data_IF_959861320813
#
_entry.id   IF_959861320813
#
_cell.length_a   1.000
_cell.length_b   1.000
_cell.length_c   1.000
_cell.angle_alpha   90.00
_cell.angle_beta   90.00
_cell.angle_gamma   90.00
#
_symmetry.space_group_name_H-M   'P 1'
#
loop_
_entity.id
_entity.type
_entity.pdbx_description
1 polymer ?
#
# COMPACT_ATOMS: atom_id res chain seq x y z
N UNK A 1 -15.03 15.51 -20.43
CA UNK A 1 -14.55 16.16 -19.00
C UNK A 1 -16.32 16.84 -19.28
N UNK A 2 -17.33 17.14 -18.35
CA UNK A 2 -18.78 17.12 -18.51
C UNK A 2 -19.70 16.67 -17.32
N UNK A 3 -19.67 15.39 -16.51
CA UNK A 3 -20.18 15.34 -16.34
C UNK A 3 -20.76 15.72 -14.69
N UNK A 4 -21.70 16.61 -14.04
CA UNK A 4 -21.60 17.02 -12.60
C UNK A 4 -21.36 16.34 -11.65
N UNK A 5 -20.63 16.02 -10.18
CA UNK A 5 -19.85 15.37 -9.39
C UNK A 5 -21.47 15.11 -8.70
N UNK A 6 -21.79 13.60 -8.44
CA UNK A 6 -22.82 13.01 -7.95
C UNK A 6 -22.58 13.09 -6.50
N UNK A 7 -23.49 13.83 -5.96
CA UNK A 7 -23.44 13.99 -4.60
C UNK A 7 -24.10 12.67 -3.72
N UNK A 8 -23.11 12.04 -2.91
CA UNK A 8 -23.57 10.50 -1.84
C UNK A 8 -23.80 11.32 -0.53
N UNK A 9 -24.33 12.73 -0.35
CA UNK A 9 -24.53 12.76 1.12
C UNK A 9 -25.87 12.65 1.94
N UNK A 10 -27.29 12.03 0.40
CA UNK A 10 -28.22 11.74 0.72
C UNK A 10 -28.39 10.35 1.58
N UNK A 11 -27.19 9.01 1.10
CA UNK A 11 -27.27 7.46 1.03
C UNK A 11 -26.74 7.91 2.61
N UNK A 12 -27.47 6.46 3.10
CA UNK A 12 -26.62 6.06 4.51
C UNK A 12 -25.74 5.04 4.08
N UNK A 13 -24.90 5.95 4.85
CA UNK A 13 -23.22 5.96 4.68
C UNK A 13 -22.64 4.59 5.71
N UNK A 14 -21.62 3.84 4.96
CA UNK A 14 -20.94 2.94 6.40
C UNK A 14 -20.60 3.35 7.88
N UNK A 15 -20.46 4.37 7.73
CA UNK A 15 -19.86 5.28 8.87
C UNK A 15 -20.76 6.42 9.63
N UNK A 16 -22.29 6.18 9.01
CA UNK A 16 -23.65 6.81 9.61
C UNK A 16 -23.51 6.41 11.00
N UNK A 17 -23.76 4.72 11.35
CA UNK A 17 -23.79 4.21 12.41
C UNK A 17 -23.00 4.73 13.81
N UNK A 18 -21.90 5.51 13.86
CA UNK A 18 -21.01 5.91 14.79
C UNK A 18 -21.93 7.35 15.78
N UNK A 19 -22.30 7.91 15.06
CA UNK A 19 -23.55 9.03 16.01
C UNK A 19 -24.05 8.26 17.19
N UNK A 20 -24.98 7.20 16.83
CA UNK A 20 -25.73 6.35 17.47
C UNK A 20 -24.95 5.54 18.90
N UNK A 21 -23.98 5.59 18.50
CA UNK A 21 -22.57 5.06 19.79
C UNK A 21 -21.94 6.17 20.72
N UNK A 22 -22.16 7.38 20.27
CA UNK A 22 -21.24 8.83 20.76
C UNK A 22 -19.77 8.69 20.07
N UNK A 23 -19.63 8.12 19.30
CA UNK A 23 -18.71 8.31 18.45
C UNK A 23 -18.57 9.64 17.49
N UNK A 24 -17.38 10.72 17.57
CA UNK A 24 -17.69 11.18 16.07
C UNK A 24 -17.55 10.44 14.61
N UNK A 25 -17.95 11.64 14.05
CA UNK A 25 -18.14 11.27 12.50
C UNK A 25 -16.50 10.79 12.02
N UNK A 26 -15.57 11.44 12.57
CA UNK A 26 -14.10 11.02 11.87
C UNK A 26 -13.26 9.38 12.83
N UNK A 27 -13.93 9.69 14.32
CA UNK A 27 -13.58 8.02 15.23
C UNK A 27 -14.17 7.23 14.06
N UNK A 28 -15.62 7.22 13.84
CA UNK A 28 -16.68 6.05 13.30
C UNK A 28 -15.39 5.65 11.88
N UNK A 29 -15.23 6.60 10.91
CA UNK A 29 -14.55 5.97 9.75
C UNK A 29 -13.65 5.50 9.92
N UNK A 30 -12.36 6.13 11.05
CA UNK A 30 -11.36 5.52 11.56
C UNK A 30 -11.06 3.95 11.89
N UNK A 31 -11.99 3.56 12.82
CA UNK A 31 -12.83 2.20 13.52
C UNK A 31 -13.31 1.56 12.18
N UNK A 32 -14.13 1.80 11.51
CA UNK A 32 -14.39 1.12 10.15
C UNK A 32 -13.94 0.42 9.46
N UNK A 33 -12.53 1.99 8.55
CA UNK A 33 -10.63 1.64 7.98
C UNK A 33 -10.29 0.38 8.80
N UNK A 34 -10.26 0.46 9.86
CA UNK A 34 -8.94 -0.35 10.69
C UNK A 34 -9.77 -1.77 10.85
N UNK A 35 -10.86 -1.81 10.86
CA UNK A 35 -11.73 -3.09 11.08
C UNK A 35 -11.73 -3.98 9.98
N UNK A 36 -12.02 -2.91 8.35
CA UNK A 36 -12.22 -3.54 7.48
C UNK A 36 -10.42 -4.27 6.72
N UNK A 37 -9.58 -3.07 6.83
CA UNK A 37 -8.07 -3.26 6.67
C UNK A 37 -7.58 -4.90 7.42
N UNK A 38 -7.73 -4.61 8.69
CA UNK A 38 -7.96 -6.06 9.44
C UNK A 38 -8.48 -7.79 8.82
N UNK A 39 -9.54 -7.39 8.34
CA UNK A 39 -10.41 -8.66 7.46
C UNK A 39 -9.51 -8.44 6.62
N UNK A 40 -9.36 -8.11 5.57
CA UNK A 40 -8.66 -8.05 4.36
C UNK A 40 -7.23 -8.31 4.43
N UNK A 41 -6.58 -8.17 5.60
CA UNK A 41 -5.06 -8.78 5.57
C UNK A 41 -5.39 -10.07 6.62
N UNK A 42 -6.17 -10.69 7.29
CA UNK A 42 -6.71 -11.47 7.44
C UNK A 42 -7.24 -12.95 6.23
N UNK A 43 -7.66 -12.86 5.71
CA UNK A 43 -8.31 -13.18 4.40
C UNK A 43 -7.18 -13.49 3.62
N UNK A 44 -6.10 -12.44 3.25
CA UNK A 44 -4.99 -12.17 2.44
C UNK A 44 -3.99 -13.28 2.76
N UNK A 45 -3.86 -13.46 4.55
CA UNK A 45 -2.96 -13.98 5.04
C UNK A 45 -3.45 -15.49 4.91
N UNK A 46 -4.58 -16.17 4.95
CA UNK A 46 -5.08 -17.32 4.87
C UNK A 46 -4.96 -17.45 3.34
N UNK A 47 -5.45 -16.91 2.46
CA UNK A 47 -5.15 -17.15 1.19
C UNK A 47 -4.21 -17.51 0.76
N UNK A 48 -3.20 -16.45 0.71
CA UNK A 48 -1.74 -16.84 0.37
C UNK A 48 -1.31 -18.16 1.10
N UNK A 49 -1.62 -18.74 2.28
CA UNK A 49 -1.55 -20.01 2.62
C UNK A 49 -1.67 -21.26 2.24
N UNK A 50 -2.73 -20.80 1.28
CA UNK A 50 -3.51 -22.04 0.22
C UNK A 50 -2.66 -22.22 -0.93
N UNK A 51 -2.94 -23.95 -1.70
CA UNK A 51 -2.35 -24.52 -2.66
C UNK A 51 -2.18 -22.94 -3.91
N UNK A 52 -3.28 -22.57 -4.34
CA UNK A 52 -3.36 -21.52 -5.06
C UNK A 52 -2.50 -20.20 -4.90
N UNK A 53 -2.80 -19.74 -3.61
CA UNK A 53 -1.75 -18.95 -3.23
C UNK A 53 -0.62 -19.35 -3.27
N UNK A 54 0.08 -20.55 -2.79
CA UNK A 54 1.05 -20.35 -2.42
C UNK A 54 1.63 -20.44 -4.32
N UNK A 55 1.08 -20.59 -5.37
CA UNK A 55 0.96 -21.23 -6.85
C UNK A 55 1.21 -19.54 -7.27
N UNK A 56 0.37 -18.94 -7.00
CA UNK A 56 0.30 -17.11 -7.04
C UNK A 56 1.67 -16.35 -6.80
N UNK A 57 2.31 -17.19 -5.82
CA UNK A 57 3.57 -16.18 -5.25
C UNK A 57 4.78 -16.64 -6.14
N UNK A 58 4.58 -18.12 -6.38
CA UNK A 58 5.81 -18.62 -7.05
C UNK A 58 5.34 -18.55 -8.06
N UNK A 59 4.28 -18.03 -8.94
CA UNK A 59 3.98 -17.58 -10.54
C UNK A 59 5.03 -16.02 -10.96
N UNK A 60 4.12 -15.48 -9.61
CA UNK A 60 5.34 -14.28 -9.37
C UNK A 60 6.82 -13.57 -9.05
N UNK A 61 7.51 -14.94 -8.94
CA UNK A 61 8.60 -15.15 -8.59
C UNK A 61 9.15 -15.33 -9.58
N UNK A 62 8.89 -16.76 -10.02
CA UNK A 62 9.44 -17.50 -11.50
C UNK A 62 8.21 -17.92 -11.95
N UNK A 63 8.07 -17.34 -13.13
CA UNK A 63 7.15 -18.10 -14.11
C UNK A 63 7.10 -19.53 -14.54
N UNK A 64 8.68 -19.42 -15.17
CA UNK A 64 9.20 -20.66 -15.92
C UNK A 64 9.31 -22.03 -15.17
N UNK A 65 9.79 -21.82 -13.84
CA UNK A 65 9.61 -23.00 -12.57
C UNK A 65 8.18 -23.23 -13.03
N UNK A 66 7.21 -22.47 -12.18
CA UNK A 66 5.97 -23.02 -11.67
C UNK A 66 5.33 -23.56 -13.06
N UNK A 67 5.42 -23.58 -14.51
CA UNK A 67 5.13 -23.73 -15.81
C UNK A 67 5.94 -25.61 -15.97
N UNK A 68 7.19 -25.23 -15.36
CA UNK A 68 7.39 -26.75 -15.35
C UNK A 68 7.00 -27.85 -14.83
N UNK A 69 6.73 -27.04 -13.30
CA UNK A 69 5.87 -28.25 -12.86
C UNK A 69 4.24 -28.55 -12.79
N UNK A 70 4.29 -28.16 -14.31
CA UNK A 70 2.62 -28.51 -14.66
C UNK A 70 1.51 -27.69 -14.27
N UNK A 71 1.53 -26.25 -14.01
CA UNK A 71 0.20 -25.14 -13.02
C UNK A 71 0.31 -24.39 -14.39
N UNK A 72 -0.57 -24.04 -14.69
CA UNK A 72 -1.16 -22.97 -15.94
C UNK A 72 -0.73 -21.47 -15.09
N UNK A 73 -0.12 -20.85 -15.49
CA UNK A 73 0.50 -19.75 -15.26
C UNK A 73 -0.40 -18.86 -15.28
N UNK A 74 -1.26 -19.08 -16.52
CA UNK A 74 -1.97 -17.75 -17.05
C UNK A 74 -3.04 -17.79 -16.26
N UNK A 75 -3.97 -18.78 -16.01
CA UNK A 75 -5.25 -19.30 -14.97
C UNK A 75 -4.59 -18.08 -13.16
N UNK A 76 -3.29 -18.41 -12.55
CA UNK A 76 -2.60 -18.04 -12.27
C UNK A 76 -2.73 -16.13 -12.20
N UNK A 77 -2.48 -15.88 -13.07
CA UNK A 77 -1.78 -14.65 -13.52
C UNK A 77 -3.28 -13.37 -13.57
N UNK A 78 -4.42 -14.21 -14.47
CA UNK A 78 -5.74 -13.85 -14.31
C UNK A 78 -6.64 -14.03 -12.90
N UNK A 79 -6.86 -14.84 -11.91
CA UNK A 79 -6.95 -14.82 -10.35
C UNK A 79 -6.75 -14.19 -10.17
N UNK A 80 -4.86 -13.42 -9.78
CA UNK A 80 -4.19 -12.11 -9.12
C UNK A 80 -4.86 -11.08 -9.55
N UNK A 81 -5.03 -10.94 -11.05
CA UNK A 81 -5.65 -10.05 -11.77
C UNK A 81 -7.02 -9.07 -11.72
N UNK A 82 -7.64 -10.47 -10.78
CA UNK A 82 -9.44 -10.49 -10.26
C UNK A 82 -9.21 -9.76 -8.87
N UNK A 83 -8.58 -10.71 -8.36
CA UNK A 83 -8.34 -9.85 -6.57
C UNK A 83 -7.58 -8.85 -6.25
N UNK A 84 -6.32 -8.15 -6.90
CA UNK A 84 -6.10 -7.10 -7.21
C UNK A 84 -7.68 -6.18 -7.17
N UNK A 85 -8.16 -6.08 -8.76
CA UNK A 85 -9.05 -5.43 -9.14
C UNK A 85 -10.27 -4.95 -7.92
N UNK A 86 -10.57 -6.59 -7.69
CA UNK A 86 -11.73 -6.52 -6.33
C UNK A 86 -11.64 -5.70 -5.26
N UNK A 87 -9.84 -5.77 -4.52
CA UNK A 87 -9.60 -4.73 -3.34
C UNK A 87 -9.81 -3.55 -3.74
N UNK A 88 -8.92 -2.91 -5.16
CA UNK A 88 -8.83 -1.99 -5.46
C UNK A 88 -10.21 -0.87 -5.85
N UNK A 89 -11.18 -2.09 -6.20
CA UNK A 89 -13.16 -1.54 -6.47
C UNK A 89 -13.97 -1.31 -4.79
N UNK A 90 -12.89 -2.39 -3.70
CA UNK A 90 -13.44 -2.19 -2.61
C UNK A 90 -12.91 -0.91 -1.65
N UNK A 91 -11.85 -0.59 -1.95
CA UNK A 91 -11.29 0.68 -1.32
C UNK A 91 -11.88 1.79 -2.13
N UNK A 92 -12.11 1.81 -3.33
CA UNK A 92 -12.58 2.87 -3.85
C UNK A 92 -13.86 3.20 -3.86
N UNK A 93 -14.76 2.12 -3.20
CA UNK A 93 -15.70 2.51 -2.54
C UNK A 93 -15.96 2.88 -1.37
N UNK A 94 -15.39 2.43 -0.40
CA UNK A 94 -15.08 3.11 0.86
C UNK A 94 -14.70 4.59 0.83
N UNK A 95 -13.92 4.84 0.02
CA UNK A 95 -12.94 6.32 -0.20
C UNK A 95 -14.27 7.17 -0.53
N UNK A 96 -15.10 6.81 -1.46
CA UNK A 96 -15.86 7.30 -2.22
C UNK A 96 -17.15 7.59 -1.21
N UNK A 97 -17.36 6.56 -0.27
CA UNK A 97 -18.84 6.78 0.63
C UNK A 97 -18.22 8.15 1.75
N UNK A 98 -16.80 7.97 2.12
CA UNK A 98 -15.92 8.97 3.11
C UNK A 98 -16.22 10.00 2.80
N UNK A 99 -15.69 10.55 1.54
CA UNK A 99 -15.84 11.80 0.46
C UNK A 99 -17.00 12.41 0.49
N UNK A 100 -18.22 11.57 0.13
CA UNK A 100 -19.56 12.17 -0.02
C UNK A 100 -19.91 12.79 -1.33
N UNK A 101 -19.02 12.13 -2.87
CA UNK A 101 -19.29 12.99 -3.73
C UNK A 101 -18.43 11.82 -4.69
N UNK A 102 -19.06 11.58 -6.06
CA UNK A 102 -18.29 11.15 -6.72
C UNK A 102 -18.03 12.12 -7.85
N UNK A 103 -16.37 12.28 -8.05
CA UNK A 103 -15.64 12.80 -8.98
C UNK A 103 -14.52 12.29 -9.84
N UNK A 104 -14.56 11.90 -11.22
CA UNK A 104 -13.42 11.32 -11.67
C UNK A 104 -11.98 11.98 -10.93
N UNK A 105 -11.77 13.26 -10.46
CA UNK A 105 -10.68 13.71 -10.03
C UNK A 105 -10.14 12.58 -8.75
N UNK A 106 -11.44 11.91 -7.93
CA UNK A 106 -10.88 11.51 -6.39
C UNK A 106 -9.73 10.55 -7.29
N UNK A 107 -9.98 9.28 -7.86
CA UNK A 107 -8.56 8.72 -7.71
C UNK A 107 -7.56 8.79 -8.69
N UNK A 108 -7.38 10.22 -9.02
CA UNK A 108 -6.00 10.79 -9.90
C UNK A 108 -5.00 10.84 -8.97
N UNK A 109 -4.02 9.45 -9.56
CA UNK A 109 -2.82 9.43 -8.45
C UNK A 109 -2.72 8.25 -7.15
N UNK A 110 -4.08 7.70 -7.73
CA UNK A 110 -3.67 6.24 -6.80
C UNK A 110 -3.05 5.17 -6.90
N UNK A 111 -2.37 5.22 -8.09
CA UNK A 111 -1.34 4.28 -8.08
C UNK A 111 -0.24 4.80 -7.87
N UNK A 112 0.70 6.33 -8.01
CA UNK A 112 1.40 6.13 -7.59
C UNK A 112 1.48 6.73 -6.24
N UNK A 113 0.63 7.12 -5.20
CA UNK A 113 0.59 6.91 -3.70
C UNK A 113 0.89 5.40 -3.53
N UNK A 114 -0.07 4.58 -4.10
CA UNK A 114 -0.17 3.17 -3.60
C UNK A 114 1.58 2.66 -3.72
N UNK A 115 2.17 2.66 -5.00
CA UNK A 115 4.07 2.44 -4.97
C UNK A 115 4.65 3.32 -3.93
N UNK A 116 4.40 4.17 -3.53
CA UNK A 116 5.59 5.41 -3.04
C UNK A 116 4.84 4.21 -1.62
N UNK A 117 3.65 3.95 -1.10
CA UNK A 117 3.24 3.33 0.14
C UNK A 117 4.09 1.77 0.41
N UNK A 118 4.32 1.30 -0.47
CA UNK A 118 4.97 -0.10 -1.01
C UNK A 118 6.17 0.12 -0.44
N UNK A 119 6.98 1.43 -1.38
CA UNK A 119 7.89 1.51 -1.14
C UNK A 119 8.81 1.68 0.25
N UNK A 120 8.21 2.69 1.08
CA UNK A 120 8.73 3.19 2.26
C UNK A 120 8.05 2.10 2.82
N UNK A 121 7.07 1.35 2.85
CA UNK A 121 7.09 -0.12 4.10
C UNK A 121 8.19 -1.10 3.84
N UNK A 122 8.62 -1.42 2.42
CA UNK A 122 9.75 -2.33 2.23
C UNK A 122 11.14 -1.35 2.92
N UNK A 123 11.36 -0.22 2.58
CA UNK A 123 12.93 -0.02 3.02
C UNK A 123 12.86 -0.04 4.85
N UNK A 124 11.93 0.05 5.51
CA UNK A 124 11.73 0.47 6.85
C UNK A 124 11.79 -0.71 7.49
N UNK A 125 11.14 -1.90 6.83
CA UNK A 125 10.85 -3.10 7.09
C UNK A 125 12.27 -4.19 6.59
N UNK A 126 12.90 -3.93 5.70
CA UNK A 126 13.81 -4.64 4.86
C UNK A 126 13.10 -6.05 4.35
N UNK A 127 14.32 -6.41 3.71
CA UNK A 127 13.74 -7.66 2.64
C UNK A 127 13.63 -9.05 3.65
N UNK A 128 14.23 -9.12 4.65
CA UNK A 128 14.14 -10.54 5.06
C UNK A 128 13.47 -10.95 6.10
N UNK A 129 11.77 -11.12 5.89
CA UNK A 129 10.75 -11.62 6.83
C UNK A 129 9.67 -12.57 6.21
N UNK A 130 9.19 -12.73 7.50
CA UNK A 130 8.12 -13.95 7.08
C UNK A 130 6.98 -12.95 6.39
N UNK A 131 5.75 -13.39 5.48
CA UNK A 131 5.14 -13.68 4.74
C UNK A 131 4.09 -11.95 5.23
N UNK A 132 4.09 -12.38 6.62
CA UNK A 132 3.18 -11.64 7.75
C UNK A 132 3.56 -10.13 7.92
N UNK A 133 4.90 -10.33 7.99
CA UNK A 133 6.16 -8.93 8.12
C UNK A 133 5.73 -7.84 6.93
N UNK A 134 5.26 -8.80 5.97
CA UNK A 134 5.55 -7.92 4.77
C UNK A 134 3.99 -6.93 4.68
N UNK A 135 3.10 -7.85 4.63
CA UNK A 135 1.82 -7.03 4.91
C UNK A 135 1.59 -5.83 5.59
N UNK A 136 2.28 -6.46 7.17
CA UNK A 136 2.66 -5.54 8.14
C UNK A 136 3.29 -4.00 7.51
N UNK A 137 4.22 -4.19 6.86
CA UNK A 137 5.27 -3.75 6.24
C UNK A 137 4.18 -2.44 5.14
N UNK A 138 3.70 -2.30 4.29
CA UNK A 138 2.80 -1.99 3.35
C UNK A 138 1.94 -1.04 3.88
N UNK A 139 1.25 -2.22 5.52
CA UNK A 139 0.33 -0.82 6.33
C UNK A 139 1.36 0.14 6.79
N UNK A 140 1.99 -0.29 7.37
CA UNK A 140 3.06 0.96 8.36
C UNK A 140 4.13 1.90 7.13
N UNK A 141 3.63 1.55 5.97
CA UNK A 141 4.23 2.46 4.56
C UNK A 141 2.98 3.22 4.63
N UNK A 142 1.76 3.06 4.56
CA UNK A 142 0.91 3.62 3.78
C UNK A 142 0.26 4.81 4.91
N UNK A 143 0.19 4.55 5.85
CA UNK A 143 0.48 5.35 7.32
C UNK A 143 1.74 6.00 7.86
N UNK A 144 2.84 5.94 7.27
CA UNK A 144 3.76 7.07 7.70
C UNK A 144 3.68 7.93 5.85
N UNK A 145 3.46 7.38 4.97
CA UNK A 145 2.76 8.01 3.77
C UNK A 145 2.17 9.23 4.36
N UNK A 146 1.17 8.98 4.37
CA UNK A 146 0.00 9.91 5.10
C UNK A 146 0.48 11.11 5.71
N UNK A 147 1.35 10.59 6.90
CA UNK A 147 2.17 11.39 8.25
C UNK A 147 2.76 12.64 7.54
N UNK A 148 3.69 12.01 6.49
CA UNK A 148 4.44 12.84 5.18
C UNK A 148 3.20 13.77 4.59
N UNK A 149 2.71 13.28 4.45
CA UNK A 149 1.93 14.88 3.21
C UNK A 149 0.91 15.45 4.53
N UNK A 150 0.61 15.14 5.68
CA UNK A 150 -0.14 15.66 6.69
C UNK A 150 1.08 16.94 7.31
N UNK A 151 1.77 16.82 7.26
CA UNK A 151 3.20 17.59 8.02
C UNK A 151 3.78 18.68 6.77
N UNK A 152 3.94 17.98 5.37
CA UNK A 152 3.73 19.14 4.25
C UNK A 152 2.90 19.94 4.11
N UNK A 153 1.33 19.97 4.10
CA UNK A 153 -0.01 20.46 4.48
C UNK A 153 0.14 21.86 5.33
N UNK A 154 0.84 20.98 6.61
CA UNK A 154 1.11 21.99 7.77
C UNK A 154 2.08 23.16 7.46
N UNK A 155 3.25 23.23 7.03
CA UNK A 155 3.84 23.79 6.12
C UNK A 155 3.60 24.45 5.20
N UNK A 156 2.07 24.81 5.25
CA UNK A 156 1.79 26.13 4.42
C UNK A 156 1.68 25.97 2.73
N UNK A 157 1.85 24.53 2.27
CA UNK A 157 1.56 24.96 0.78
C UNK A 157 0.42 24.31 0.86
N UNK A 158 -0.23 25.32 -0.11
CA UNK A 158 -1.72 25.07 -0.55
C UNK A 158 -1.95 23.66 -1.62
N UNK A 159 -2.73 22.87 -1.37
CA UNK A 159 -2.46 21.71 -2.01
C UNK A 159 -3.07 20.99 -3.68
N UNK A 160 -3.40 22.77 -4.10
CA UNK A 160 -3.77 22.40 -5.75
C UNK A 160 -2.52 22.76 -6.30
N UNK A 161 -2.14 24.14 -6.24
CA UNK A 161 -1.24 24.48 -7.77
C UNK A 161 -0.02 24.18 -6.98
N UNK A 162 0.62 23.58 -5.83
CA UNK A 162 1.86 23.16 -5.71
C UNK A 162 2.23 21.20 -5.62
N UNK A 163 1.13 20.82 -6.69
CA UNK A 163 1.63 19.56 -6.43
C UNK A 163 2.71 19.32 -6.98
N UNK A 164 3.12 19.99 -7.69
CA UNK A 164 4.50 19.90 -8.27
C UNK A 164 5.57 19.86 -7.08
N UNK A 165 5.80 20.57 -6.16
CA UNK A 165 6.47 20.99 -5.01
C UNK A 165 6.04 19.99 -4.09
N UNK A 166 5.05 19.67 -4.03
CA UNK A 166 4.22 18.22 -2.71
C UNK A 166 4.70 16.83 -3.13
N UNK A 167 4.95 16.79 -4.75
CA UNK A 167 5.51 15.36 -5.45
C UNK A 167 6.78 15.55 -5.38
N UNK A 168 7.83 16.64 -5.40
CA UNK A 168 8.93 16.95 -5.22
C UNK A 168 9.65 16.95 -3.87
N UNK A 169 9.11 17.68 -3.01
CA UNK A 169 8.86 17.10 -1.44
C UNK A 169 8.58 15.92 -0.98
N UNK A 170 8.03 15.06 -1.03
CA UNK A 170 7.69 13.92 -1.47
C UNK A 170 8.74 12.74 -1.51
N UNK A 171 9.20 12.95 -2.88
CA UNK A 171 10.33 12.65 -3.49
C UNK A 171 11.54 12.78 -2.96
N UNK A 172 12.36 13.93 -2.22
CA UNK A 172 13.27 14.00 -2.01
C UNK A 172 12.80 13.25 -0.18
N UNK A 173 11.83 13.43 0.39
CA UNK A 173 11.50 12.58 1.53
C UNK A 173 11.38 11.04 1.62
N UNK A 174 11.79 10.70 0.32
CA UNK A 174 11.31 9.15 -0.15
C UNK A 174 12.81 9.41 -0.47
N UNK A 175 13.65 9.98 -0.89
CA UNK A 175 15.03 9.60 -1.37
C UNK A 175 15.51 9.01 -0.25
N UNK A 176 15.36 10.13 0.91
CA UNK A 176 16.62 9.55 2.39
C UNK A 176 16.30 8.18 2.40
N UNK A 177 15.39 7.94 3.11
CA UNK A 177 15.10 6.65 3.33
C UNK A 177 15.31 5.43 2.70
N UNK A 178 15.24 5.62 1.09
CA UNK A 178 15.97 4.78 0.31
C UNK A 178 17.74 4.81 0.55
N UNK A 179 17.95 6.36 0.28
CA UNK A 179 19.39 6.34 0.26
C UNK A 179 20.36 5.79 1.51
N UNK A 180 18.90 6.48 2.99
CA UNK A 180 19.82 5.41 3.90
C UNK A 180 20.36 3.59 3.86
N UNK A 181 19.28 3.52 3.37
CA UNK A 181 19.07 1.83 3.40
C UNK A 181 19.83 1.27 3.05
N UNK A 182 20.23 1.92 1.08
CA UNK A 182 21.18 1.26 0.16
C UNK A 182 22.66 1.53 0.98
N UNK A 183 22.93 2.61 1.63
CA UNK A 183 24.20 2.98 2.73
C UNK A 183 24.73 1.84 3.54
N UNK A 184 23.30 1.37 4.34
CA UNK A 184 23.57 -0.08 5.06
C UNK A 184 23.92 -1.19 4.83
N UNK A 185 23.73 -2.03 3.77
CA UNK A 185 23.94 -2.42 2.61
C UNK A 185 25.10 -2.47 1.70
N UNK A 186 25.74 -1.66 1.67
CA UNK A 186 27.08 -1.68 1.35
C UNK A 186 27.80 -1.42 2.28
N UNK A 187 27.67 -1.07 3.40
CA UNK A 187 28.33 -0.76 4.57
C UNK A 187 28.50 -2.66 4.99
N UNK A 188 27.50 -3.30 5.46
CA UNK A 188 27.62 -5.16 5.39
C UNK A 188 28.12 -5.33 4.52
N UNK A 189 28.21 -4.98 3.35
CA UNK A 189 28.99 -5.88 2.10
C UNK A 189 30.19 -6.20 2.38
N UNK A 190 31.32 -4.46 2.45
CA UNK A 190 32.24 -4.20 2.71
C UNK A 190 33.07 -4.91 3.71
N UNK A 191 32.09 -5.05 4.69
CA UNK A 191 32.46 -5.78 5.77
C UNK A 191 32.68 -7.34 5.72
N UNK A 192 31.65 -7.98 5.06
CA UNK A 192 31.76 -9.50 4.86
C UNK A 192 32.99 -9.77 4.32
N UNK A 193 33.35 -8.60 2.92
CA UNK A 193 34.41 -9.18 2.00
C UNK A 193 35.71 -9.04 2.46
N UNK A 194 35.53 -7.77 3.61
CA UNK A 194 37.19 -7.95 4.50
C UNK A 194 37.10 -9.23 5.40
N UNK A 195 35.92 -9.57 6.26
CA UNK A 195 36.50 -11.16 6.95
C UNK A 195 36.45 -12.41 6.11
N UNK A 196 36.29 -12.27 4.81
CA UNK A 196 36.43 -13.45 3.93
C UNK A 196 38.03 -13.30 3.19
N UNK A 197 38.45 -11.61 3.22
CA UNK A 197 39.62 -11.74 2.81
C UNK A 197 40.78 -11.55 3.86
N UNK A 198 40.45 -11.80 5.32
CA UNK A 198 41.20 -11.96 6.29
C UNK A 198 41.23 -13.31 6.65
N UNK A 199 40.39 -14.12 6.48
CA UNK A 199 40.10 -15.54 6.59
C UNK A 199 41.11 -16.15 5.56
N UNK A 200 41.16 -15.54 4.52
CA UNK A 200 41.95 -16.13 3.49
C UNK A 200 43.33 -16.11 3.15
N UNK A 201 43.85 -15.00 3.99
CA UNK A 201 45.57 -15.08 4.01
C UNK A 201 46.02 -15.18 5.15
#
# INVERSE_FOLDING_TARGET
MGKSNIPLLQTESLYDWGPMVGLTVSQSTLVVGVIAVAIVIALLYWFFGTELGNALRATGNNEQMVRAVGVNTDYTKLLGLVISNALIALSGAMVGQSVGYGDVKIGMGAIVMGLASIVIGEVIFGRYGSFLKRLIAIIVGSIIYRIIIAIVIQLGLSTDDLKLLTAFIVALALTIPVLMANRKQTANYKKLTKEVDEKNA
#
